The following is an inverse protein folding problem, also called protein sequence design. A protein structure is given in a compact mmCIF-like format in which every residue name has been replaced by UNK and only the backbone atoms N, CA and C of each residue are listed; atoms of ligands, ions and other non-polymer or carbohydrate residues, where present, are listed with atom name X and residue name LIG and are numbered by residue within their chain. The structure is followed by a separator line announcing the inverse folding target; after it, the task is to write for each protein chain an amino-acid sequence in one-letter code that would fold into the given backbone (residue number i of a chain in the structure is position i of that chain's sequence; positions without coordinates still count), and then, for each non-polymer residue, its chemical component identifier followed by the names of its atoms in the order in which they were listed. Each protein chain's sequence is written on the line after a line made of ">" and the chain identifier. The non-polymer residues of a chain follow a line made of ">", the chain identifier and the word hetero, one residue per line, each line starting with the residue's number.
data_IF_044856142297
#
_entry.id   IF_044856142297
#
_cell.length_a   1.000
_cell.length_b   1.000
_cell.length_c   1.000
_cell.angle_alpha   90.00
_cell.angle_beta   90.00
_cell.angle_gamma   90.00
#
_symmetry.space_group_name_H-M   'P 1'
#
loop_
_entity.id
_entity.type
_entity.pdbx_description
1 polymer ?
#
# COMPACT_ATOMS: atom_id res chain seq x y z
N UNK A 1 -18.95 -71.44 -12.35
CA UNK A 1 -18.93 -70.44 -10.76
C UNK A 1 -19.17 -69.28 -11.72
N UNK A 2 -20.24 -68.31 -12.17
CA UNK A 2 -21.10 -68.40 -11.26
C UNK A 2 -21.16 -67.18 -10.50
N UNK A 3 -21.78 -65.64 -10.32
CA UNK A 3 -23.13 -65.07 -11.39
C UNK A 3 -22.70 -63.44 -11.30
N UNK A 4 -22.72 -62.71 -12.10
CA UNK A 4 -23.26 -61.67 -12.05
C UNK A 4 -24.82 -61.07 -12.20
N UNK A 5 -25.74 -60.78 -11.33
CA UNK A 5 -27.03 -60.27 -11.86
C UNK A 5 -26.95 -58.98 -12.03
N UNK A 6 -27.78 -59.17 -13.16
CA UNK A 6 -28.66 -57.89 -13.85
C UNK A 6 -29.97 -57.72 -13.15
N UNK A 7 -30.63 -56.35 -13.04
CA UNK A 7 -31.56 -55.59 -12.72
C UNK A 7 -32.44 -54.72 -13.86
N UNK A 8 -33.42 -55.01 -13.57
CA UNK A 8 -34.31 -54.54 -15.28
C UNK A 8 -35.26 -53.54 -15.22
N UNK A 9 -35.75 -52.79 -15.59
CA UNK A 9 -36.83 -51.72 -15.80
C UNK A 9 -36.55 -50.67 -15.85
N UNK A 10 -37.37 -49.43 -16.71
CA UNK A 10 -38.26 -49.73 -17.62
C UNK A 10 -38.00 -48.64 -18.88
N UNK A 11 -38.59 -48.90 -19.96
CA UNK A 11 -39.03 -48.11 -21.60
C UNK A 11 -40.10 -47.17 -21.58
N UNK A 12 -39.76 -46.32 -21.70
CA UNK A 12 -41.45 -45.52 -22.22
C UNK A 12 -41.06 -44.38 -22.94
N UNK A 13 -41.29 -45.07 -24.67
CA UNK A 13 -41.11 -44.10 -26.05
C UNK A 13 -42.38 -43.14 -25.83
N UNK A 14 -41.39 -41.89 -25.56
CA UNK A 14 -42.24 -40.73 -26.60
C UNK A 14 -41.51 -39.90 -27.46
N UNK A 15 -42.53 -40.19 -28.73
CA UNK A 15 -41.69 -39.57 -30.18
C UNK A 15 -42.15 -38.51 -29.92
N UNK A 16 -41.54 -37.30 -29.75
CA UNK A 16 -42.08 -36.15 -30.89
C UNK A 16 -40.95 -35.45 -31.55
N UNK A 17 -41.21 -35.34 -32.95
CA UNK A 17 -40.16 -34.61 -33.41
C UNK A 17 -40.18 -32.52 -33.44
N UNK A 18 -39.70 -32.03 -33.47
CA UNK A 18 -39.09 -30.82 -34.33
C UNK A 18 -38.18 -29.79 -33.69
N UNK A 19 -37.12 -29.60 -34.32
CA UNK A 19 -36.19 -28.74 -34.26
C UNK A 19 -36.61 -27.31 -33.78
N UNK A 20 -35.56 -27.20 -32.73
CA UNK A 20 -35.32 -26.79 -32.06
C UNK A 20 -33.59 -26.36 -31.01
N UNK A 21 -33.10 -25.09 -31.36
CA UNK A 21 -31.59 -25.32 -31.20
C UNK A 21 -31.37 -24.72 -29.67
N UNK A 22 -31.14 -25.40 -28.43
CA UNK A 22 -30.75 -24.85 -27.43
C UNK A 22 -29.56 -24.99 -26.79
N UNK A 23 -29.20 -23.53 -27.53
CA UNK A 23 -27.77 -22.97 -26.57
C UNK A 23 -27.86 -22.85 -25.06
N UNK A 24 -27.20 -23.71 -24.61
CA UNK A 24 -27.00 -24.38 -23.03
C UNK A 24 -26.48 -22.83 -22.11
N UNK A 25 -27.65 -22.25 -21.51
CA UNK A 25 -26.76 -20.84 -20.63
C UNK A 25 -26.93 -21.89 -19.09
N UNK A 26 -25.46 -21.41 -18.97
CA UNK A 26 -24.96 -21.95 -17.73
C UNK A 26 -25.36 -20.55 -16.88
N UNK A 27 -25.91 -20.38 -15.76
CA UNK A 27 -26.30 -19.64 -14.86
C UNK A 27 -24.83 -19.08 -14.53
N UNK A 28 -24.97 -17.46 -14.59
CA UNK A 28 -23.96 -16.44 -13.97
C UNK A 28 -23.79 -16.84 -12.56
N UNK A 29 -22.87 -17.06 -11.68
CA UNK A 29 -22.90 -17.31 -10.60
C UNK A 29 -22.92 -15.78 -9.82
N UNK A 30 -23.86 -15.65 -9.52
CA UNK A 30 -24.52 -14.35 -8.55
C UNK A 30 -23.62 -13.89 -7.53
N UNK A 31 -22.46 -13.47 -7.69
CA UNK A 31 -20.96 -12.65 -6.57
C UNK A 31 -22.06 -12.37 -5.57
N UNK A 32 -22.45 -12.73 -4.27
CA UNK A 32 -23.10 -11.71 -3.38
C UNK A 32 -22.04 -11.12 -2.76
N UNK A 33 -22.35 -9.86 -2.87
CA UNK A 33 -21.59 -8.66 -2.04
C UNK A 33 -21.37 -9.33 -0.69
N UNK A 34 -19.79 -9.42 -0.19
CA UNK A 34 -19.83 -9.99 0.94
C UNK A 34 -19.89 -9.00 2.36
N UNK A 35 -20.47 -9.23 3.49
CA UNK A 35 -21.12 -8.34 4.39
C UNK A 35 -20.10 -7.50 4.90
N UNK A 36 -20.25 -6.21 5.00
CA UNK A 36 -19.23 -4.99 5.58
C UNK A 36 -18.86 -5.52 7.09
N UNK A 37 -18.01 -5.80 7.33
CA UNK A 37 -17.17 -6.20 8.88
C UNK A 37 -17.16 -4.51 9.09
N UNK A 38 -17.50 -4.39 9.92
CA UNK A 38 -17.24 -2.75 10.40
C UNK A 38 -15.82 -3.16 11.61
N UNK A 39 -14.56 -3.38 11.06
CA UNK A 39 -13.48 -3.54 11.32
C UNK A 39 -12.80 -2.68 12.67
N UNK A 40 -13.74 -2.83 14.12
CA UNK A 40 -12.96 -2.02 14.95
C UNK A 40 -11.52 -1.81 14.40
N UNK A 41 -11.45 -1.01 14.86
CA UNK A 41 -9.92 -0.73 14.37
C UNK A 41 -9.30 -0.77 15.55
N UNK A 42 -8.73 -1.84 16.26
CA UNK A 42 -7.59 -2.46 17.21
C UNK A 42 -6.49 -1.32 17.40
N UNK A 43 -6.27 -0.71 17.76
CA UNK A 43 -5.23 0.84 17.96
C UNK A 43 -4.14 -0.43 17.70
N UNK A 44 -3.13 -0.53 16.51
CA UNK A 44 -1.79 -1.24 16.70
C UNK A 44 -0.74 -0.54 17.08
N UNK A 45 -0.08 -0.78 17.57
CA UNK A 45 1.43 -0.09 17.70
C UNK A 45 2.13 -0.48 16.39
N UNK A 46 3.10 0.47 16.15
CA UNK A 46 4.03 0.57 15.23
C UNK A 46 5.52 1.08 15.62
N UNK A 47 6.07 0.16 15.84
CA UNK A 47 7.78 -0.01 15.76
C UNK A 47 8.66 -0.16 14.43
N UNK A 48 9.39 1.02 14.17
CA UNK A 48 10.44 1.00 12.93
C UNK A 48 12.10 0.68 13.40
N UNK A 49 12.58 0.28 13.19
CA UNK A 49 14.11 -0.01 12.60
C UNK A 49 14.83 0.24 11.72
N UNK A 50 16.11 0.59 11.68
CA UNK A 50 16.91 1.01 10.39
C UNK A 50 17.51 -0.30 10.39
N UNK A 51 17.45 -1.23 9.48
CA UNK A 51 18.90 -2.30 9.69
C UNK A 51 19.57 -2.12 9.05
N UNK A 52 20.94 -3.04 8.76
CA UNK A 52 22.02 -2.88 7.54
C UNK A 52 21.22 -4.36 6.90
N UNK A 53 22.23 -4.85 5.79
CA UNK A 53 22.25 -5.77 5.02
C UNK A 53 22.18 -7.28 5.77
N UNK A 54 23.05 -6.99 6.78
CA UNK A 54 23.43 -8.44 7.70
C UNK A 54 22.19 -8.80 8.34
N UNK A 55 21.96 -7.71 9.19
CA UNK A 55 20.77 -7.91 9.95
C UNK A 55 19.87 -8.14 9.38
N UNK A 56 18.87 -8.00 7.89
CA UNK A 56 17.85 -8.30 7.32
C UNK A 56 18.10 -9.50 6.80
N UNK A 57 19.20 -9.81 6.36
CA UNK A 57 19.48 -11.65 6.58
C UNK A 57 18.79 -12.48 7.40
N UNK A 58 19.78 -11.83 8.78
CA UNK A 58 19.43 -12.61 9.82
C UNK A 58 17.69 -12.66 10.39
N UNK A 59 17.34 -11.13 10.22
CA UNK A 59 16.00 -11.39 10.61
C UNK A 59 14.47 -11.95 9.62
N UNK A 60 15.10 -11.80 8.40
CA UNK A 60 14.00 -12.59 7.35
C UNK A 60 14.29 -13.90 7.45
N UNK A 61 15.16 -14.75 7.63
CA UNK A 61 15.38 -15.78 7.85
C UNK A 61 15.14 -16.49 8.98
N UNK A 62 15.05 -15.78 10.37
CA UNK A 62 14.31 -16.24 11.76
C UNK A 62 12.72 -15.95 11.67
N UNK A 63 12.48 -14.47 11.40
CA UNK A 63 11.03 -14.51 10.49
C UNK A 63 10.18 -15.52 10.06
N UNK A 64 10.46 -16.09 8.69
CA UNK A 64 10.32 -16.67 7.64
C UNK A 64 9.96 -18.25 8.38
N UNK A 65 10.49 -18.78 9.97
CA UNK A 65 10.36 -19.64 10.35
C UNK A 65 9.13 -19.75 10.93
N UNK A 66 8.67 -18.43 11.84
CA UNK A 66 7.92 -17.92 12.44
C UNK A 66 6.30 -17.37 11.86
N UNK A 67 5.87 -16.81 10.85
CA UNK A 67 5.37 -16.30 10.27
C UNK A 67 5.43 -16.52 8.82
N UNK A 68 4.30 -16.66 8.53
CA UNK A 68 3.83 -17.12 7.19
C UNK A 68 3.78 -15.68 6.03
N UNK A 69 4.10 -15.43 4.78
CA UNK A 69 4.08 -14.62 4.12
C UNK A 69 2.76 -13.83 3.38
N UNK A 70 2.71 -12.51 3.89
CA UNK A 70 1.33 -11.78 3.80
C UNK A 70 0.66 -11.84 2.68
N UNK A 71 -0.49 -12.57 2.53
CA UNK A 71 -1.13 -12.62 1.05
C UNK A 71 -2.04 -11.16 0.88
N UNK A 72 -1.27 -10.24 0.03
CA UNK A 72 -1.82 -9.34 0.25
C UNK A 72 -2.16 -9.28 -1.38
N UNK A 73 -2.53 -8.29 -1.96
CA UNK A 73 -2.76 -8.12 -3.42
C UNK A 73 -1.40 -7.85 -4.26
N UNK A 74 -0.58 -8.59 -5.19
CA UNK A 74 0.56 -7.85 -5.67
C UNK A 74 1.96 -8.58 -4.85
N UNK A 75 1.75 -9.58 -3.58
CA UNK A 75 2.78 -10.06 -2.85
C UNK A 75 2.37 -11.58 -2.95
N UNK A 76 3.72 -12.51 -3.58
CA UNK A 76 3.96 -13.53 -2.96
C UNK A 76 5.13 -13.60 -2.23
N UNK A 77 5.64 -12.92 -2.09
CA UNK A 77 7.18 -12.50 -1.70
C UNK A 77 7.62 -11.20 -1.11
N UNK A 78 8.40 -10.52 -2.29
CA UNK A 78 8.95 -9.82 -2.51
C UNK A 78 8.20 -9.34 -3.71
N UNK A 79 7.92 -7.60 -3.01
CA UNK A 79 6.97 -6.99 -4.31
C UNK A 79 7.10 -5.89 -4.12
N UNK A 80 7.07 -5.30 -5.62
CA UNK A 80 7.50 -3.40 -5.42
C UNK A 80 6.03 -3.03 -5.29
N UNK A 81 6.78 -1.73 -4.50
CA UNK A 81 5.54 -0.97 -4.40
C UNK A 81 5.84 0.48 -4.50
N UNK A 82 4.55 1.21 -5.50
CA UNK A 82 5.22 2.23 -6.19
C UNK A 82 4.30 3.57 -5.04
N UNK A 83 4.68 4.65 -5.05
CA UNK A 83 3.58 5.97 -4.48
C UNK A 83 4.06 7.25 -4.82
N UNK A 84 3.31 7.49 -5.02
CA UNK A 84 3.13 9.33 -5.35
C UNK A 84 2.72 9.71 -4.20
N UNK A 85 3.47 10.92 -4.21
CA UNK A 85 3.06 11.71 -2.82
C UNK A 85 2.24 12.94 -3.38
N UNK A 86 1.44 13.61 -2.46
CA UNK A 86 1.17 14.70 -3.23
C UNK A 86 1.11 15.93 -1.55
N UNK A 87 1.47 16.98 -2.27
CA UNK A 87 1.57 18.06 -1.40
C UNK A 87 1.32 19.76 -1.40
N UNK A 88 1.51 21.02 -1.14
CA UNK A 88 1.58 21.80 -1.75
C UNK A 88 2.96 22.40 -2.56
N UNK A 89 3.03 23.46 -3.20
CA UNK A 89 4.58 23.92 -3.46
C UNK A 89 4.95 24.41 -2.31
N UNK A 90 4.75 24.86 -1.03
CA UNK A 90 5.31 25.32 0.15
C UNK A 90 5.77 23.51 0.76
N UNK A 91 5.50 22.94 0.72
CA UNK A 91 5.73 21.58 1.46
C UNK A 91 4.67 21.37 2.39
N UNK A 92 3.36 21.80 2.81
CA UNK A 92 2.79 22.08 4.57
C UNK A 92 2.57 20.93 4.76
N UNK A 93 2.31 20.03 4.22
CA UNK A 93 2.07 18.20 4.80
C UNK A 93 3.36 18.03 5.57
N UNK A 94 5.16 18.07 4.49
CA UNK A 94 5.93 18.54 5.28
C UNK A 94 6.32 18.62 7.15
N UNK A 95 5.99 20.62 6.81
CA UNK A 95 6.01 21.51 7.92
C UNK A 95 5.38 21.19 9.12
N UNK A 96 3.88 20.77 8.85
CA UNK A 96 3.19 20.48 9.59
C UNK A 96 3.50 19.20 10.53
N UNK A 97 4.00 18.07 9.65
CA UNK A 97 5.06 16.81 10.55
C UNK A 97 6.02 17.47 11.34
N UNK A 98 6.83 18.28 10.70
CA UNK A 98 7.76 18.80 11.71
C UNK A 98 7.65 19.58 13.06
N UNK A 99 6.70 20.34 12.49
CA UNK A 99 5.84 21.29 13.80
C UNK A 99 4.76 20.36 14.54
N UNK A 100 4.73 19.51 14.71
CA UNK A 100 4.00 18.01 15.27
C UNK A 100 2.60 18.58 15.44
N UNK A 101 1.97 19.32 13.90
CA UNK A 101 0.91 19.62 14.33
C UNK A 101 -0.09 18.29 14.57
N UNK A 102 -0.61 18.48 15.21
CA UNK A 102 -2.37 17.41 15.80
C UNK A 102 -3.24 16.88 14.79
N UNK A 103 -3.98 17.65 14.06
CA UNK A 103 -4.12 17.50 12.76
C UNK A 103 -3.33 17.45 11.14
N UNK A 104 -3.19 16.44 10.65
CA UNK A 104 -1.93 16.48 9.43
C UNK A 104 -2.62 15.58 8.18
N UNK A 105 -3.25 15.74 7.24
CA UNK A 105 -3.82 15.34 6.01
C UNK A 105 -2.72 15.02 4.76
N UNK A 106 -2.44 13.51 4.54
CA UNK A 106 -1.97 13.12 3.07
C UNK A 106 -2.16 12.36 2.27
N UNK A 107 -2.36 12.65 0.94
CA UNK A 107 -2.75 12.31 -0.47
C UNK A 107 -1.23 10.99 -0.79
N UNK A 108 -1.73 9.66 -0.85
CA UNK A 108 -0.89 9.20 -1.32
C UNK A 108 -1.51 8.11 -2.23
N UNK A 109 -1.14 8.07 -3.67
CA UNK A 109 -1.94 7.49 -4.61
C UNK A 109 -0.40 6.31 -4.70
N UNK A 110 -0.94 4.58 -4.50
CA UNK A 110 0.07 3.97 -4.44
C UNK A 110 -0.01 2.65 -5.63
N UNK A 111 0.84 2.29 -6.35
CA UNK A 111 0.40 1.27 -6.72
C UNK A 111 1.37 -0.14 -6.25
N UNK A 112 1.11 -1.55 -6.19
CA UNK A 112 1.41 -2.32 -5.56
C UNK A 112 1.59 -3.78 -6.82
N UNK A 113 3.03 -4.33 -6.76
CA UNK A 113 3.00 -5.45 -7.55
C UNK A 113 4.02 -5.15 -8.77
N UNK A 114 4.03 -6.00 -9.89
CA UNK A 114 4.26 -6.27 -11.54
C UNK A 114 3.41 -6.79 -12.38
N UNK A 115 3.39 -6.71 -13.30
CA UNK A 115 2.71 -6.98 -14.21
C UNK A 115 2.93 -8.85 -14.54
N UNK A 116 4.08 -9.15 -14.11
CA UNK A 116 4.92 -10.80 -14.46
C UNK A 116 4.34 -11.04 -13.10
N UNK A 117 3.99 -10.78 -12.29
CA UNK A 117 3.96 -11.44 -10.75
C UNK A 117 2.91 -12.20 -11.17
N UNK A 118 2.35 -13.42 -9.78
CA UNK A 118 1.29 -14.30 -9.78
C UNK A 118 0.10 -13.42 -9.61
N UNK A 119 0.04 -12.62 -9.15
CA UNK A 119 -1.06 -11.87 -8.43
C UNK A 119 -0.81 -10.20 -9.49
N UNK A 120 -1.67 -10.02 -10.34
CA UNK A 120 -1.95 -8.74 -11.14
C UNK A 120 -1.67 -7.28 -9.86
N UNK A 121 -1.05 -6.62 -10.74
CA UNK A 121 -0.81 -5.06 -9.90
C UNK A 121 -2.31 -4.06 -9.86
N UNK A 122 -2.23 -3.57 -8.50
CA UNK A 122 -3.30 -2.99 -7.77
C UNK A 122 -3.08 -1.55 -7.26
N UNK A 123 -3.69 -0.59 -8.09
CA UNK A 123 -3.79 0.84 -7.78
C UNK A 123 -4.70 1.23 -6.51
N UNK A 124 -4.27 1.80 -5.90
CA UNK A 124 -4.93 2.80 -4.41
C UNK A 124 -4.74 4.19 -4.44
N UNK A 125 -5.96 4.59 -4.36
CA UNK A 125 -5.84 5.87 -3.98
C UNK A 125 -6.12 6.59 -2.49
N UNK A 126 -5.09 6.69 -1.45
CA UNK A 126 -5.26 6.78 -0.22
C UNK A 126 -4.92 7.87 0.42
N UNK A 127 -5.81 8.38 1.54
CA UNK A 127 -6.06 9.81 2.37
C UNK A 127 -5.60 9.28 3.33
N UNK A 128 -4.74 9.63 4.04
CA UNK A 128 -3.90 9.12 5.71
C UNK A 128 -4.11 10.75 6.47
N UNK A 129 -4.93 10.35 7.65
CA UNK A 129 -5.07 11.81 8.59
C UNK A 129 -4.44 11.27 9.76
N UNK A 130 -3.93 12.11 10.28
CA UNK A 130 -3.22 12.00 11.92
C UNK A 130 -4.22 12.93 12.72
N UNK A 131 -4.88 12.55 13.48
CA UNK A 131 -6.01 13.56 14.30
C UNK A 131 -5.45 13.15 15.98
N UNK A 132 -5.03 14.62 16.72
CA UNK A 132 -4.51 14.19 17.96
C UNK A 132 -4.11 12.93 18.30
N UNK A 133 -3.45 12.55 17.92
CA UNK A 133 -2.40 11.40 18.40
C UNK A 133 -3.05 10.28 17.29
N UNK A 134 -4.68 10.56 16.96
CA UNK A 134 -5.16 8.47 16.12
C UNK A 134 -4.82 8.72 14.75
N UNK A 135 -4.80 7.65 14.14
CA UNK A 135 -4.43 7.86 12.79
C UNK A 135 -5.64 7.04 12.09
N UNK A 136 -5.99 7.65 10.98
CA UNK A 136 -7.48 6.90 10.05
C UNK A 136 -6.96 6.65 8.49
N UNK A 137 -6.66 5.24 8.02
CA UNK A 137 -6.35 5.40 6.63
C UNK A 137 -7.51 5.35 6.29
N UNK A 138 -7.98 5.57 5.06
CA UNK A 138 -9.26 5.64 4.06
C UNK A 138 -8.53 5.06 2.74
N UNK A 139 -8.68 4.30 1.91
CA UNK A 139 -8.15 4.25 0.32
C UNK A 139 -9.26 3.59 -0.39
N UNK A 140 -9.46 4.41 -1.82
CA UNK A 140 -10.49 3.88 -2.72
C UNK A 140 -9.46 3.35 -3.77
N UNK A 141 -9.99 1.51 -4.23
CA UNK A 141 -9.44 1.46 -5.57
C UNK A 141 -9.52 1.70 -6.18
N UNK A 142 -8.40 1.55 -7.26
CA UNK A 142 -8.79 2.47 -9.17
C UNK A 142 -7.94 1.34 -9.85
N UNK A 143 -8.39 0.92 -10.65
CA UNK A 143 -7.49 0.47 -12.18
C UNK A 143 -6.01 1.17 -12.47
N UNK A 144 -5.34 0.43 -12.66
CA UNK A 144 -3.36 0.93 -12.72
C UNK A 144 -4.33 1.84 -14.26
N UNK A 145 -5.11 1.77 -15.18
CA UNK A 145 -4.73 2.79 -15.65
C UNK A 145 -5.81 4.27 -14.86
N UNK A 146 -6.26 4.11 -14.39
CA UNK A 146 -6.94 5.28 -13.24
C UNK A 146 -5.84 5.88 -12.35
N UNK A 147 -5.66 5.52 -12.29
CA UNK A 147 -4.29 5.38 -11.35
C UNK A 147 -2.95 6.65 -11.62
N UNK A 148 -2.85 5.86 -12.96
CA UNK A 148 -1.72 6.64 -14.30
C UNK A 148 -2.48 8.12 -14.46
N UNK A 149 -3.80 7.87 -15.16
CA UNK A 149 -4.29 9.06 -15.45
C UNK A 149 -4.54 10.18 -14.50
N UNK A 150 -4.66 10.13 -13.06
CA UNK A 150 -4.71 10.63 -12.17
C UNK A 150 -3.91 11.46 -11.42
N UNK A 151 -2.31 10.31 -11.71
CA UNK A 151 -0.99 10.48 -11.17
C UNK A 151 -0.69 11.68 -11.76
N UNK A 152 -0.81 11.84 -13.62
CA UNK A 152 -0.59 12.68 -14.54
C UNK A 152 -1.13 14.01 -14.27
N UNK A 153 -2.31 14.10 -13.14
CA UNK A 153 -2.97 15.48 -12.72
C UNK A 153 -4.51 15.28 -13.37
N UNK A 154 -4.67 14.50 -14.50
CA UNK A 154 -6.50 14.32 -14.74
C UNK A 154 -7.29 13.73 -13.11
N UNK A 155 -7.93 14.92 -13.04
CA UNK A 155 -8.65 14.78 -11.76
C UNK A 155 -10.12 14.31 -12.44
N UNK A 156 -10.49 14.32 -13.38
CA UNK A 156 -11.51 13.93 -13.88
C UNK A 156 -12.03 12.46 -13.82
N UNK A 157 -10.98 11.61 -13.63
CA UNK A 157 -10.83 10.08 -13.15
C UNK A 157 -11.67 10.08 -12.11
N UNK A 158 -11.49 10.73 -11.50
CA UNK A 158 -12.48 10.57 -9.84
C UNK A 158 -13.78 11.15 -9.79
N UNK A 159 -13.63 11.69 -10.70
CA UNK A 159 -15.40 12.46 -11.39
C UNK A 159 -16.17 11.46 -12.06
N UNK A 160 -15.54 10.99 -12.53
CA UNK A 160 -16.31 9.91 -13.51
C UNK A 160 -16.35 8.55 -12.78
N UNK A 161 -15.65 8.50 -12.00
CA UNK A 161 -15.61 7.36 -10.53
C UNK A 161 -16.89 7.49 -9.58
N UNK A 162 -17.13 8.85 -9.48
CA UNK A 162 -18.07 9.04 -8.07
C UNK A 162 -19.37 8.64 -7.90
N UNK A 163 -19.95 8.03 -8.81
CA UNK A 163 -21.34 7.47 -8.86
C UNK A 163 -21.43 5.78 -9.00
N UNK A 164 -20.10 5.58 -9.55
CA UNK A 164 -19.77 4.35 -9.08
C UNK A 164 -19.40 3.32 -8.25
N UNK A 165 -18.91 4.03 -6.89
CA UNK A 165 -17.95 3.99 -6.01
C UNK A 165 -19.32 3.99 -4.62
N UNK A 166 -18.95 3.11 -3.48
CA UNK A 166 -20.00 3.60 -2.27
C UNK A 166 -19.95 4.58 -1.90
N UNK A 167 -20.70 4.99 -0.52
CA UNK A 167 -20.26 6.35 0.04
C UNK A 167 -19.23 7.10 0.91
N UNK A 168 -18.59 5.75 1.25
CA UNK A 168 -17.59 5.89 1.90
C UNK A 168 -16.15 5.99 0.50
N UNK A 169 -16.33 5.43 -0.47
CA UNK A 169 -15.90 6.09 -1.75
C UNK A 169 -15.70 7.48 -2.12
N UNK A 170 -17.24 7.92 -2.18
CA UNK A 170 -17.51 9.26 -2.30
C UNK A 170 -16.73 10.43 -1.48
N UNK A 171 -16.89 9.98 -0.24
CA UNK A 171 -15.62 10.93 0.87
C UNK A 171 -14.76 11.21 0.52
N UNK A 172 -13.91 9.57 0.32
CA UNK A 172 -12.28 9.91 0.05
C UNK A 172 -12.41 10.84 -1.50
N UNK A 173 -13.17 10.22 -2.48
CA UNK A 173 -13.34 11.38 -3.96
C UNK A 173 -13.39 12.86 -3.11
N UNK A 174 -14.24 13.34 -2.73
CA UNK A 174 -14.66 14.67 -2.54
C UNK A 174 -13.51 15.16 -1.43
N UNK A 175 -12.42 14.58 -0.68
CA UNK A 175 -11.71 15.25 -0.01
C UNK A 175 -10.43 15.44 -0.63
N UNK A 176 -10.10 14.51 -1.60
CA UNK A 176 -8.85 14.70 -2.54
C UNK A 176 -9.27 15.28 -3.33
N UNK A 177 -10.11 15.55 -4.42
CA UNK A 177 -10.79 17.03 -4.92
C UNK A 177 -10.57 18.32 -4.13
N UNK A 178 -11.11 18.30 -2.91
CA UNK A 178 -10.78 19.84 -2.23
C UNK A 178 -9.10 19.92 -1.82
N UNK A 179 -8.35 18.70 -1.24
CA UNK A 179 -7.27 18.78 -1.73
C UNK A 179 -6.44 19.58 -2.54
N UNK A 180 -6.88 18.69 -3.98
CA UNK A 180 -6.24 19.12 -4.94
C UNK A 180 -6.17 20.45 -5.19
N UNK A 181 -7.61 21.23 -5.11
CA UNK A 181 -8.25 22.49 -5.48
C UNK A 181 -7.63 23.15 -4.29
N UNK A 182 -6.64 23.12 -3.10
CA UNK A 182 -6.28 23.82 -2.46
C UNK A 182 -4.53 23.46 -2.87
N UNK A 183 -4.53 22.97 -3.86
CA UNK A 183 -2.97 23.37 -4.70
C UNK A 183 -1.99 21.82 -3.92
N UNK A 184 -2.48 20.80 -3.46
CA UNK A 184 -2.06 19.44 -3.38
C UNK A 184 -1.98 18.88 -4.52
N UNK A 185 -0.20 19.30 -5.11
CA UNK A 185 0.06 18.56 -6.51
C UNK A 185 1.25 17.61 -5.92
N UNK A 186 1.57 16.68 -6.82
CA UNK A 186 2.52 15.82 -7.22
C UNK A 186 3.72 16.21 -6.55
N UNK A 187 4.26 16.05 -5.36
CA UNK A 187 5.36 16.42 -5.05
C UNK A 187 7.07 15.62 -5.03
N UNK A 188 6.69 13.97 -4.93
CA UNK A 188 7.69 12.87 -4.66
C UNK A 188 6.85 11.76 -5.17
N UNK A 189 7.50 10.86 -6.10
CA UNK A 189 7.77 9.60 -6.41
C UNK A 189 8.27 8.34 -5.22
N UNK A 190 7.99 7.89 -4.91
CA UNK A 190 9.01 6.97 -4.10
C UNK A 190 8.77 4.75 -4.22
N UNK A 191 9.99 4.17 -4.19
CA UNK A 191 9.40 3.03 -4.83
C UNK A 191 10.43 2.32 -4.06
N UNK A 192 10.58 1.60 -3.59
CA UNK A 192 10.54 -0.36 -2.66
C UNK A 192 10.42 -1.09 -2.79
N UNK A 193 11.09 -2.13 -2.48
CA UNK A 193 10.79 -3.80 -2.56
C UNK A 193 10.20 -4.25 -0.89
N UNK A 194 9.15 -4.59 -0.93
CA UNK A 194 8.82 -4.82 0.42
C UNK A 194 8.43 -6.13 0.37
N UNK A 195 9.21 -6.91 1.44
CA UNK A 195 8.81 -8.38 2.07
C UNK A 195 7.48 -8.15 3.10
N UNK A 196 6.61 -9.04 3.50
CA UNK A 196 6.05 -8.66 4.26
C UNK A 196 5.30 -10.28 4.82
N UNK A 197 5.46 -9.98 6.38
CA UNK A 197 5.54 -11.40 7.00
C UNK A 197 3.89 -10.88 7.83
N UNK A 198 2.96 -11.88 8.43
CA UNK A 198 1.95 -11.57 9.23
C UNK A 198 1.70 -13.51 9.64
N UNK A 199 1.35 -13.02 10.93
CA UNK A 199 0.92 -14.06 12.36
C UNK A 199 -0.67 -14.34 11.15
N UNK A 200 -1.08 -16.11 11.64
CA UNK A 200 -2.15 -16.13 11.42
C UNK A 200 -3.23 -15.76 11.82
N UNK A 201 -3.33 -14.73 12.81
CA UNK A 201 -4.68 -14.46 14.08
C UNK A 201 -4.43 -12.68 13.50
N UNK A 202 -3.47 -12.36 12.26
CA UNK A 202 -3.38 -11.14 11.98
C UNK A 202 -2.95 -10.00 13.03
N UNK A 203 -2.61 -10.51 14.13
CA UNK A 203 -2.44 -9.30 15.21
C UNK A 203 -0.89 -8.78 15.18
N UNK A 204 -0.30 -9.65 14.33
CA UNK A 204 1.48 -9.08 14.38
C UNK A 204 1.65 -9.38 12.55
N UNK A 205 2.28 -8.30 12.30
CA UNK A 205 2.35 -8.14 11.12
C UNK A 205 4.07 -7.61 10.99
N UNK A 206 5.24 -7.76 10.44
CA UNK A 206 6.57 -7.60 10.17
C UNK A 206 6.97 -7.41 8.95
N UNK A 207 7.46 -6.22 8.11
CA UNK A 207 7.24 -5.44 6.85
C UNK A 207 8.90 -4.92 6.79
N UNK A 208 9.50 -5.62 5.81
CA UNK A 208 10.96 -5.24 5.23
C UNK A 208 10.63 -4.34 4.04
N UNK A 209 10.86 -3.04 3.79
CA UNK A 209 11.27 -2.10 2.89
C UNK A 209 12.58 -2.09 2.21
N UNK A 210 13.11 -2.16 1.53
CA UNK A 210 14.31 -2.66 0.46
C UNK A 210 14.42 -1.60 -0.50
N UNK A 211 15.47 -1.21 -1.01
CA UNK A 211 15.95 -0.42 -2.08
C UNK A 211 15.15 0.77 -2.31
N UNK A 212 14.92 1.37 -0.75
CA UNK A 212 14.12 2.52 -0.79
C UNK A 212 14.42 3.54 -1.77
N UNK A 213 14.09 4.09 -2.64
CA UNK A 213 14.20 4.88 -4.36
C UNK A 213 13.51 6.17 -3.94
N UNK A 214 13.26 7.46 -4.67
CA UNK A 214 12.49 8.07 -5.06
C UNK A 214 13.33 9.29 -5.84
N UNK A 215 12.36 9.43 -6.79
CA UNK A 215 12.45 11.03 -7.86
C UNK A 215 11.50 12.11 -7.95
N UNK A 216 12.02 13.42 -7.60
CA UNK A 216 10.94 14.47 -7.76
C UNK A 216 10.24 14.37 -8.92
N UNK A 217 10.54 13.86 -10.02
CA UNK A 217 10.23 14.06 -11.45
C UNK A 217 8.96 13.03 -11.46
N UNK A 218 7.94 13.17 -12.25
CA UNK A 218 6.69 12.80 -11.86
C UNK A 218 6.20 12.02 -13.61
N UNK A 219 6.85 10.97 -13.97
CA UNK A 219 6.28 10.64 -14.71
C UNK A 219 5.22 9.48 -14.75
N UNK A 220 4.54 8.58 -15.65
CA UNK A 220 3.48 7.83 -15.87
C UNK A 220 3.73 6.85 -14.84
N UNK A 221 2.64 6.39 -14.19
CA UNK A 221 3.10 5.08 -12.82
C UNK A 221 2.92 4.05 -13.59
N UNK A 222 4.32 3.62 -13.44
CA UNK A 222 4.28 1.64 -14.05
C UNK A 222 4.57 1.12 -13.09
N UNK A 223 3.86 -0.13 -13.00
CA UNK A 223 4.20 -0.86 -12.15
C UNK A 223 5.19 -1.69 -12.11
N UNK A 224 6.21 -1.84 -10.96
CA UNK A 224 7.69 -2.29 -10.96
C UNK A 224 8.05 -1.13 -11.57
N UNK A 225 7.90 0.21 -11.91
CA UNK A 225 9.40 0.46 -12.18
C UNK A 225 10.46 1.15 -11.56
N UNK A 226 11.62 0.68 -12.02
CA UNK A 226 12.76 0.74 -11.81
C UNK A 226 13.41 2.09 -11.99
N UNK A 227 13.21 2.74 -13.21
CA UNK A 227 13.98 4.57 -12.82
C UNK A 227 13.60 5.24 -12.24
N UNK A 228 14.65 4.94 -11.51
CA UNK A 228 14.62 5.61 -9.90
C UNK A 228 16.27 6.08 -9.64
N UNK A 229 16.95 6.73 -9.61
CA UNK A 229 17.95 6.80 -9.36
C UNK A 229 18.76 7.43 -7.73
N UNK A 230 17.70 7.83 -6.92
CA UNK A 230 18.07 8.78 -5.87
C UNK A 230 17.81 7.75 -4.30
N UNK A 231 18.46 7.65 -3.90
CA UNK A 231 18.34 6.43 -2.53
C UNK A 231 17.87 7.26 -1.13
N UNK A 232 17.30 6.61 -0.85
CA UNK A 232 16.59 7.45 0.30
C UNK A 232 17.25 6.98 1.58
N UNK A 233 17.84 6.01 1.70
CA UNK A 233 18.71 5.37 2.70
C UNK A 233 19.72 4.74 1.38
N UNK A 234 21.09 4.14 2.67
CA UNK A 234 21.89 3.18 1.77
C UNK A 234 21.99 2.60 1.14
N UNK A 235 22.43 2.17 -0.20
CA UNK A 235 22.17 1.03 -0.32
C UNK A 235 22.70 -0.34 0.75
N UNK A 236 21.78 -1.48 0.92
CA UNK A 236 22.04 -2.58 1.77
C UNK A 236 21.34 -2.22 2.76
N UNK A 237 20.94 -1.37 3.09
CA UNK A 237 20.00 -0.71 4.22
C UNK A 237 18.67 -0.66 4.12
N UNK A 238 17.64 -1.30 5.35
CA UNK A 238 16.45 -1.42 5.20
C UNK A 238 15.68 -1.29 6.01
N UNK A 239 14.63 -0.67 6.10
CA UNK A 239 13.38 -0.48 7.09
C UNK A 239 12.24 -1.47 7.48
N UNK A 240 12.84 -2.03 8.36
CA UNK A 240 11.91 -3.01 9.48
C UNK A 240 10.77 -2.27 9.94
N UNK A 241 9.70 -2.74 9.73
CA UNK A 241 8.50 -2.14 10.55
C UNK A 241 7.86 -3.35 11.34
N UNK A 242 7.59 -3.29 12.64
CA UNK A 242 6.76 -3.73 13.15
C UNK A 242 5.28 -3.64 13.43
N UNK A 243 4.28 -4.40 13.51
CA UNK A 243 3.18 -3.92 13.56
C UNK A 243 2.20 -5.00 14.40
N UNK A 244 2.07 -4.45 15.55
CA UNK A 244 1.04 -5.49 16.52
C UNK A 244 0.03 -4.93 17.48
N UNK A 245 -1.47 -5.68 17.31
CA UNK A 245 -2.26 -5.95 18.04
C UNK A 245 -1.97 -6.21 19.39
N UNK A 246 -1.89 -5.33 20.73
CA UNK A 246 -1.73 -5.46 21.52
C UNK A 246 -0.41 -5.72 21.64
N UNK A 247 0.64 -6.63 23.27
CA UNK A 247 1.74 -6.54 23.00
C UNK A 247 2.73 -7.38 22.01
N UNK A 248 4.23 -6.65 21.70
CA UNK A 248 4.99 -7.46 20.77
C UNK A 248 5.41 -8.59 21.40
N UNK A 249 5.42 -9.87 21.12
CA UNK A 249 5.84 -10.88 21.02
C UNK A 249 6.95 -11.17 21.86
N UNK A 250 7.13 -11.80 22.89
CA UNK A 250 8.45 -12.00 23.73
C UNK A 250 9.58 -12.65 22.99
N UNK A 251 9.53 -13.06 22.37
CA UNK A 251 10.69 -13.55 21.11
C UNK A 251 11.44 -12.52 20.76
N UNK A 252 10.35 -11.80 19.35
CA UNK A 252 10.26 -10.75 18.62
C UNK A 252 11.01 -9.49 19.98
N UNK A 253 10.76 -9.55 20.90
CA UNK A 253 11.46 -8.07 21.72
C UNK A 253 13.06 -8.44 22.33
N UNK A 254 13.32 -10.02 22.49
CA UNK A 254 14.19 -10.59 23.13
C UNK A 254 15.17 -10.42 22.51
N UNK A 255 15.07 -10.60 21.13
CA UNK A 255 15.81 -10.66 19.94
C UNK A 255 16.08 -9.54 19.27
N UNK A 256 15.66 -8.45 19.53
CA UNK A 256 15.29 -7.03 19.02
C UNK A 256 16.57 -6.85 20.47
N UNK A 257 16.22 -6.96 21.91
CA UNK A 257 17.93 -6.66 22.67
C UNK A 257 18.84 -7.19 22.12
N UNK A 258 19.01 -8.44 21.78
CA UNK A 258 20.35 -9.05 21.88
C UNK A 258 20.81 -8.82 20.53
N UNK A 259 19.97 -8.53 19.04
CA UNK A 259 20.62 -7.73 18.27
C UNK A 259 20.84 -6.27 18.36
N UNK A 260 20.84 -5.33 19.38
CA UNK A 260 20.85 -4.41 19.45
C UNK A 260 19.83 -3.40 18.65
N UNK A 261 18.69 -3.91 18.40
CA UNK A 261 17.97 -3.15 17.27
C UNK A 261 17.26 -1.84 18.24
N UNK A 262 17.64 -0.56 17.92
CA UNK A 262 16.98 0.67 18.07
C UNK A 262 15.94 1.14 17.15
N UNK A 263 15.16 1.64 18.27
CA UNK A 263 13.54 2.05 17.14
C UNK A 263 14.30 3.71 17.16
N UNK A 264 13.42 3.65 15.95
CA UNK A 264 14.01 5.31 15.25
C UNK A 264 12.25 5.65 14.22
N UNK A 265 11.87 6.77 14.43
CA UNK A 265 10.71 7.63 13.81
C UNK A 265 11.24 7.66 12.64
N UNK A 266 10.86 7.05 11.30
CA UNK A 266 11.13 7.53 9.89
C UNK A 266 9.80 7.53 8.89
N UNK A 267 9.96 8.00 8.41
CA UNK A 267 8.81 8.48 7.38
C UNK A 267 9.77 8.87 6.07
N UNK A 268 9.67 7.70 5.05
CA UNK A 268 9.65 7.65 3.31
C UNK A 268 9.51 8.92 2.85
N UNK A 269 8.48 9.36 3.29
CA UNK A 269 8.08 11.25 2.48
C UNK A 269 8.90 12.25 2.90
N UNK A 270 9.29 12.45 4.40
CA UNK A 270 10.31 13.64 4.82
C UNK A 270 11.05 13.71 4.33
N UNK A 271 12.07 11.98 4.53
CA UNK A 271 13.27 11.68 4.23
C UNK A 271 14.03 11.83 2.90
N UNK A 272 12.65 11.73 2.03
CA UNK A 272 13.26 11.73 0.56
C UNK A 272 13.13 13.21 0.16
N UNK A 273 12.36 13.85 0.79
CA UNK A 273 12.21 15.95 0.34
C UNK A 273 13.20 16.26 1.00
N UNK A 274 14.17 15.96 2.41
CA UNK A 274 15.04 16.54 3.10
C UNK A 274 16.74 16.66 2.24
N UNK A 275 16.66 15.07 1.30
CA UNK A 275 17.90 14.26 0.53
C UNK A 275 17.07 15.29 -0.68
N UNK A 276 16.52 15.29 -1.38
CA UNK A 276 16.12 15.09 -3.19
C UNK A 276 15.08 16.46 -3.69
N UNK A 277 14.66 17.08 -2.46
CA UNK A 277 13.44 17.79 -3.28
C UNK A 277 14.79 19.60 -2.96
N UNK A 278 14.14 19.63 -4.22
CA UNK A 278 15.14 21.06 -4.47
C UNK A 278 13.77 22.46 -3.96
N UNK A 279 12.66 22.15 -3.73
CA UNK A 279 11.81 23.00 -3.28
C UNK A 279 12.90 23.16 -1.46
N UNK A 280 12.32 22.50 -1.13
CA UNK A 280 12.68 22.20 0.80
C UNK A 280 14.10 22.55 0.92
N UNK A 281 15.19 21.85 0.20
CA UNK A 281 16.38 22.19 -0.30
C UNK A 281 16.96 23.67 -0.11
N UNK A 282 15.83 24.48 -1.42
CA UNK A 282 16.00 26.20 -0.97
C UNK A 282 15.62 26.82 -0.14
N UNK A 283 14.42 26.13 0.54
CA UNK A 283 13.60 26.98 2.11
C UNK A 283 14.45 27.04 2.97
N UNK A 284 15.47 25.49 3.33
CA UNK A 284 16.59 25.31 4.10
C UNK A 284 17.96 26.11 4.08
N UNK A 285 18.56 26.85 2.54
CA UNK A 285 19.14 27.05 2.88
C UNK A 285 19.10 28.44 3.40
N UNK A 286 18.04 29.23 2.64
CA UNK A 286 17.44 30.29 2.45
C UNK A 286 17.35 30.35 4.50
N UNK A 287 16.90 29.70 4.91
CA UNK A 287 16.66 29.46 6.23
C UNK A 287 17.79 29.65 7.46
N UNK A 288 18.80 28.75 6.86
CA UNK A 288 20.21 28.97 7.24
C UNK A 288 21.08 30.61 7.01
N UNK A 289 21.15 31.02 5.92
CA UNK A 289 21.76 31.98 6.02
C UNK A 289 21.17 33.28 6.61
N UNK A 290 19.80 33.37 6.62
CA UNK A 290 18.66 34.30 7.82
C UNK A 290 19.34 34.06 9.21
N UNK A 291 19.99 33.16 9.77
CA UNK A 291 19.99 32.79 11.07
C UNK A 291 21.66 33.21 11.45
N UNK A 292 22.09 33.03 9.82
CA UNK A 292 23.75 33.53 9.79
C UNK A 292 23.64 35.18 9.89
N UNK A 293 22.91 35.35 9.14
CA UNK A 293 23.11 37.38 8.98
C UNK A 293 22.68 37.87 10.56
N UNK A 294 21.78 37.20 11.20
CA UNK A 294 21.30 37.66 12.59
C UNK A 294 22.02 37.38 13.15
N UNK A 295 23.02 36.67 13.13
CA UNK A 295 23.74 36.44 14.45
C UNK A 295 25.23 37.20 14.24
#
# INVERSE_FOLDING_TARGET
>A
MGSCREGSGLLVLCRLRHTGTYRSLLPVAQVSPLPFQSTVSLSRTEYKFWINAEQYCQWKDEISQRLAVDQNPGNSGDYPILSQYYDTAERDCYWEKQRGFKSRRKIRLRIYGSETAKIPPAGFLEVKHKLQGLGVKRRLPMSIEDAQNFGLGDDDVLRGMYDQVPRSGRIIIDEVLGMRAAGHNPSMQIRYDRNAFSSPDGKLRITFDNLLRCRPEFPKLLPDDQDFSKFIIAEGESIMEVKSIGAVPYWLRKRAGETGLSRRSFSKYCTSLEKHDPVLGSQLRQARQRQESAA
#
